data_IF_371733255040
#
_entry.id   IF_371733255040
#
_cell.length_a   1.000
_cell.length_b   1.000
_cell.length_c   1.000
_cell.angle_alpha   90.00
_cell.angle_beta   90.00
_cell.angle_gamma   90.00
#
_symmetry.space_group_name_H-M   'P 1'
#
loop_
_entity.id
_entity.type
_entity.pdbx_description
1 polymer ?
#
# COMPACT_ATOMS: atom_id res chain seq x y z
N UNK A 1 19.33 -10.35 -19.05
CA UNK A 1 18.36 -9.36 -18.58
C UNK A 1 17.53 -9.84 -17.54
N UNK A 2 16.47 -9.36 -16.58
CA UNK A 2 15.57 -9.59 -15.90
C UNK A 2 14.60 -8.90 -16.57
N UNK A 3 13.64 -9.11 -16.80
CA UNK A 3 12.37 -8.37 -17.62
C UNK A 3 11.60 -7.78 -16.26
N UNK A 4 11.81 -6.46 -16.15
CA UNK A 4 10.93 -5.46 -15.54
C UNK A 4 9.30 -5.67 -15.93
N UNK A 5 8.52 -5.75 -14.79
CA UNK A 5 6.92 -6.30 -15.19
C UNK A 5 6.69 -4.72 -15.72
N UNK A 6 5.45 -5.08 -16.35
CA UNK A 6 4.52 -3.64 -16.73
C UNK A 6 4.48 -3.22 -15.78
N UNK A 7 3.94 -3.60 -14.79
CA UNK A 7 3.30 -3.11 -13.79
C UNK A 7 4.40 -2.17 -12.90
N UNK A 8 5.63 -2.41 -12.40
CA UNK A 8 6.39 -1.52 -12.57
C UNK A 8 6.88 -0.17 -13.03
N UNK A 9 7.00 -0.78 -14.38
CA UNK A 9 7.29 0.46 -14.99
C UNK A 9 6.28 1.32 -15.45
N UNK A 10 4.82 1.03 -15.24
CA UNK A 10 4.04 1.90 -14.83
C UNK A 10 3.69 2.53 -14.16
N UNK A 11 4.58 1.69 -12.72
CA UNK A 11 4.05 2.48 -11.65
C UNK A 11 4.99 3.27 -11.41
N UNK A 12 6.41 3.25 -11.12
CA UNK A 12 7.60 4.27 -11.81
C UNK A 12 6.92 5.44 -12.57
N UNK A 13 6.73 5.45 -13.54
CA UNK A 13 6.43 6.14 -14.59
C UNK A 13 5.32 7.45 -13.75
N UNK A 14 4.27 6.48 -13.37
CA UNK A 14 3.57 7.40 -12.66
C UNK A 14 4.03 8.43 -11.09
N UNK A 15 4.95 8.07 -10.30
CA UNK A 15 5.73 8.69 -9.82
C UNK A 15 6.58 9.87 -10.02
N UNK A 16 7.35 9.55 -11.27
CA UNK A 16 8.12 10.79 -11.73
C UNK A 16 6.85 11.72 -12.14
N UNK A 17 5.99 11.31 -12.70
CA UNK A 17 5.13 12.09 -13.41
C UNK A 17 4.29 12.93 -12.50
N UNK A 18 3.68 12.82 -11.06
CA UNK A 18 3.43 13.10 -10.26
C UNK A 18 4.56 14.53 -9.69
N UNK A 19 5.86 14.05 -9.40
CA UNK A 19 6.60 14.87 -8.55
C UNK A 19 7.02 15.62 -10.01
N UNK A 20 7.46 15.31 -10.74
CA UNK A 20 7.48 16.74 -12.04
C UNK A 20 6.62 17.58 -12.06
N UNK A 21 5.18 17.22 -11.86
CA UNK A 21 3.69 18.33 -11.84
C UNK A 21 3.98 18.80 -10.42
N UNK A 22 4.12 18.71 -9.34
CA UNK A 22 4.49 18.86 -8.60
C UNK A 22 5.96 19.84 -8.28
N UNK A 23 6.93 20.36 -9.09
CA UNK A 23 7.99 20.99 -9.31
C UNK A 23 7.14 21.96 -10.42
N UNK A 24 7.10 21.81 -11.37
CA UNK A 24 6.47 22.55 -12.54
C UNK A 24 5.62 23.47 -11.50
N UNK A 25 4.41 23.44 -10.96
CA UNK A 25 3.41 24.17 -10.15
C UNK A 25 3.77 24.54 -9.17
N UNK A 26 5.24 24.38 -8.52
CA UNK A 26 5.48 24.82 -7.10
C UNK A 26 6.38 25.75 -7.49
N UNK A 27 7.50 25.70 -8.12
CA UNK A 27 8.38 26.63 -8.28
C UNK A 27 8.42 28.28 -9.32
N UNK A 28 6.92 28.07 -9.26
CA UNK A 28 6.37 29.22 -9.34
C UNK A 28 5.63 29.83 -8.06
N UNK A 29 5.78 29.52 -7.00
CA UNK A 29 4.71 29.66 -5.72
C UNK A 29 5.96 29.82 -4.55
N UNK A 30 7.31 29.09 -4.70
CA UNK A 30 7.73 28.75 -3.50
C UNK A 30 9.18 28.51 -3.95
N UNK A 31 10.16 28.28 -3.01
CA UNK A 31 11.51 27.54 -3.79
C UNK A 31 11.38 26.32 -3.26
N UNK A 32 12.03 25.27 -4.95
CA UNK A 32 11.94 24.51 -4.79
C UNK A 32 13.23 23.61 -5.07
N UNK A 33 13.25 21.89 -4.70
CA UNK A 33 14.56 21.79 -4.90
C UNK A 33 14.35 20.23 -5.33
N UNK A 34 14.40 19.75 -6.15
CA UNK A 34 14.36 17.84 -6.71
C UNK A 34 15.62 16.83 -5.92
N UNK A 35 15.53 15.69 -4.86
CA UNK A 35 16.22 15.10 -5.32
C UNK A 35 16.57 14.35 -6.11
N UNK A 36 17.63 14.35 -7.06
CA UNK A 36 18.11 13.18 -7.94
C UNK A 36 18.62 11.97 -7.22
N UNK A 37 18.11 11.78 -6.70
CA UNK A 37 18.60 9.77 -6.07
C UNK A 37 18.56 8.92 -7.21
N UNK A 38 18.64 7.56 -6.90
CA UNK A 38 19.16 6.72 -7.45
C UNK A 38 17.24 5.82 -8.13
N UNK A 39 16.11 6.15 -7.05
CA UNK A 39 14.94 5.92 -7.09
C UNK A 39 14.20 6.88 -8.31
N UNK A 40 14.49 8.43 -8.17
CA UNK A 40 14.27 9.35 -9.27
C UNK A 40 15.40 9.25 -10.60
N UNK A 41 15.75 8.97 -10.66
CA UNK A 41 16.71 8.31 -12.20
C UNK A 41 15.87 7.05 -12.96
N UNK A 42 15.80 6.03 -11.93
CA UNK A 42 14.76 5.01 -12.26
C UNK A 42 13.65 5.46 -12.70
N UNK A 43 12.81 6.17 -11.86
CA UNK A 43 11.38 6.58 -12.42
C UNK A 43 11.16 7.48 -13.46
N UNK A 44 12.21 8.47 -13.79
CA UNK A 44 12.38 9.23 -15.02
C UNK A 44 13.12 8.50 -16.42
N UNK A 45 13.52 7.29 -15.73
CA UNK A 45 14.06 6.42 -17.39
C UNK A 45 12.47 5.69 -17.89
N UNK A 46 11.78 4.93 -16.80
CA UNK A 46 10.43 4.46 -16.64
C UNK A 46 9.67 5.52 -17.26
N UNK A 47 9.42 6.40 -17.26
CA UNK A 47 8.87 7.20 -17.93
C UNK A 47 9.18 7.48 -18.77
N UNK A 48 10.29 7.77 -19.57
CA UNK A 48 11.03 8.32 -20.91
C UNK A 48 10.34 6.83 -21.91
N UNK A 49 10.76 5.75 -21.37
CA UNK A 49 9.87 4.51 -22.02
C UNK A 49 8.91 4.70 -23.00
N UNK A 50 7.96 5.35 -22.21
CA UNK A 50 6.72 5.80 -22.85
C UNK A 50 6.76 6.55 -24.02
N UNK A 51 5.86 6.39 -25.53
CA UNK A 51 5.16 7.49 -26.22
C UNK A 51 4.98 8.49 -25.88
N UNK A 52 4.83 9.73 -26.48
CA UNK A 52 4.84 10.97 -25.99
C UNK A 52 3.23 11.04 -25.52
N UNK A 53 2.36 10.26 -26.26
CA UNK A 53 1.04 10.48 -25.61
C UNK A 53 0.77 9.69 -24.59
N UNK A 54 1.48 8.49 -23.94
CA UNK A 54 1.29 7.95 -22.93
C UNK A 54 1.95 8.86 -21.97
N UNK A 55 3.24 9.25 -22.08
CA UNK A 55 3.61 10.73 -21.26
C UNK A 55 2.97 11.75 -20.94
N UNK A 56 2.10 12.32 -21.98
CA UNK A 56 1.06 13.40 -22.13
C UNK A 56 -0.45 13.07 -20.74
N UNK A 57 -0.40 11.64 -21.30
CA UNK A 57 -1.84 11.11 -20.52
C UNK A 57 -1.22 10.77 -18.99
N UNK A 58 0.08 10.63 -18.66
CA UNK A 58 0.29 10.77 -17.17
C UNK A 58 0.55 12.16 -16.33
N UNK A 59 1.05 13.30 -17.25
CA UNK A 59 1.36 14.66 -17.01
C UNK A 59 -0.21 14.69 -16.31
N UNK A 60 -1.31 14.64 -17.37
CA UNK A 60 -2.31 15.24 -17.60
C UNK A 60 -2.87 14.49 -16.04
N UNK A 61 -3.34 13.48 -15.70
CA UNK A 61 -3.24 12.85 -14.50
C UNK A 61 -2.79 13.29 -13.51
N UNK A 62 -1.35 13.10 -13.36
CA UNK A 62 -0.57 13.94 -12.30
C UNK A 62 -0.90 15.54 -12.34
N UNK A 63 -1.20 16.29 -12.96
CA UNK A 63 -2.12 17.90 -12.98
C UNK A 63 -3.23 17.73 -12.33
N UNK A 64 -4.18 17.16 -12.44
CA UNK A 64 -5.27 16.42 -11.60
C UNK A 64 -5.18 16.52 -10.10
N UNK A 65 -4.48 15.89 -9.87
CA UNK A 65 -3.82 15.36 -8.72
C UNK A 65 -3.14 16.87 -7.37
N UNK A 66 -2.19 17.13 -8.46
CA UNK A 66 -1.48 18.04 -7.97
C UNK A 66 -2.62 19.33 -7.95
N UNK A 67 -2.98 20.00 -8.45
CA UNK A 67 -3.81 20.91 -8.66
C UNK A 67 -4.99 21.02 -6.91
N UNK A 68 -5.74 19.48 -7.29
CA UNK A 68 -6.53 19.21 -5.79
C UNK A 68 -5.34 19.51 -5.07
N UNK A 69 -4.32 18.80 -4.91
CA UNK A 69 -3.41 18.91 -3.00
C UNK A 69 -3.58 20.33 -2.78
N UNK A 70 -2.83 21.07 -4.17
CA UNK A 70 -2.20 22.57 -3.38
C UNK A 70 -3.57 23.25 -3.09
N UNK A 71 -4.87 23.22 -3.37
CA UNK A 71 -5.83 23.71 -2.84
C UNK A 71 -6.24 23.33 -1.26
N UNK A 72 -5.48 22.24 -0.89
CA UNK A 72 -5.85 21.58 0.46
C UNK A 72 -4.46 21.75 0.87
N UNK A 73 -3.34 21.60 0.76
CA UNK A 73 -2.39 21.70 1.46
C UNK A 73 -1.06 23.08 1.53
N UNK A 74 -1.91 23.58 2.52
CA UNK A 74 -1.54 25.34 2.73
C UNK A 74 0.52 25.40 2.51
N UNK A 75 0.90 24.10 3.29
CA UNK A 75 2.25 24.52 3.48
C UNK A 75 3.46 23.69 2.15
N UNK A 76 2.79 23.33 1.20
CA UNK A 76 2.84 23.08 -0.11
C UNK A 76 3.57 24.31 -1.46
N UNK A 77 2.42 25.08 -0.89
CA UNK A 77 2.93 26.57 -1.89
C UNK A 77 3.47 27.53 -1.10
N UNK A 78 3.53 27.78 0.43
CA UNK A 78 3.87 28.79 1.15
C UNK A 78 5.32 27.96 1.85
N UNK A 79 6.34 29.22 1.90
CA UNK A 79 7.62 28.82 2.79
C UNK A 79 7.31 29.92 4.36
N UNK A 80 8.64 29.56 4.81
CA UNK A 80 8.51 30.82 6.07
C UNK A 80 9.21 32.11 5.95
N UNK A 81 10.47 31.55 5.00
CA UNK A 81 11.05 32.76 4.30
C UNK A 81 12.65 32.01 3.13
N UNK A 82 12.88 33.01 1.95
CA UNK A 82 13.78 32.15 1.21
C UNK A 82 14.33 30.67 1.11
N UNK A 83 15.16 30.39 2.54
CA UNK A 83 15.55 29.92 3.05
C UNK A 83 14.82 28.54 3.18
N UNK A 84 13.66 28.80 3.18
CA UNK A 84 12.57 27.11 3.96
C UNK A 84 12.23 26.68 1.92
N UNK A 85 12.99 25.82 2.08
CA UNK A 85 13.15 24.92 0.73
C UNK A 85 12.22 23.96 0.85
N UNK A 86 11.43 23.79 -0.35
CA UNK A 86 10.51 22.58 -0.46
C UNK A 86 11.62 21.41 -0.91
N UNK A 87 12.00 20.27 -0.35
CA UNK A 87 12.32 19.16 -0.68
C UNK A 87 11.38 18.43 -1.43
N UNK A 88 11.39 17.67 -2.97
CA UNK A 88 10.73 16.90 -3.11
C UNK A 88 11.66 15.86 -3.60
N UNK A 89 11.26 14.50 -3.33
CA UNK A 89 11.80 13.47 -3.55
C UNK A 89 11.09 11.88 -3.68
N UNK A 90 11.63 11.06 -4.40
CA UNK A 90 10.43 10.15 -4.74
C UNK A 90 11.64 8.46 -3.90
N UNK A 91 10.54 8.10 -2.90
CA UNK A 91 11.13 7.14 -1.85
C UNK A 91 11.96 6.11 -2.53
N UNK A 92 12.77 5.48 -1.90
CA UNK A 92 13.00 3.78 -2.33
C UNK A 92 12.00 2.97 -1.96
N UNK A 93 11.79 1.96 -2.83
CA UNK A 93 11.04 0.90 -1.94
C UNK A 93 11.49 -0.33 -0.72
N UNK A 94 12.47 0.18 -0.95
CA UNK A 94 13.00 -0.46 0.62
C UNK A 94 12.39 -0.18 1.81
N UNK A 95 11.68 1.53 2.12
CA UNK A 95 10.98 2.03 2.72
C UNK A 95 9.79 1.27 2.89
N UNK A 96 8.85 0.98 2.03
CA UNK A 96 7.83 0.24 2.06
C UNK A 96 7.70 -1.04 2.97
N UNK A 97 8.84 -1.88 2.93
CA UNK A 97 9.11 -3.25 3.72
C UNK A 97 8.87 -2.49 5.40
N UNK A 98 9.23 -1.66 6.07
CA UNK A 98 8.77 -0.60 7.43
C UNK A 98 7.25 0.04 7.56
N UNK A 99 6.67 -0.24 6.31
CA UNK A 99 5.32 0.71 6.49
C UNK A 99 4.89 1.53 5.84
N UNK A 100 5.88 1.82 5.62
CA UNK A 100 6.10 3.41 4.75
C UNK A 100 5.21 3.12 3.52
N UNK A 101 4.27 3.70 3.01
CA UNK A 101 3.43 3.28 1.64
C UNK A 101 4.03 5.08 0.84
N UNK A 102 4.50 5.36 0.90
CA UNK A 102 4.73 7.06 0.63
C UNK A 102 5.74 6.63 -0.43
N UNK A 103 5.16 6.70 -2.13
CA UNK A 103 6.18 6.58 -2.98
C UNK A 103 7.12 8.47 -3.46
N UNK A 104 6.19 9.25 -3.39
CA UNK A 104 6.60 10.56 -3.05
C UNK A 104 6.39 11.43 -2.26
N UNK A 105 7.51 12.12 -1.90
CA UNK A 105 7.64 13.02 -0.25
C UNK A 105 7.74 14.42 -0.88
N UNK A 106 6.89 15.46 0.00
CA UNK A 106 7.49 16.48 0.10
C UNK A 106 7.69 17.17 1.43
N UNK A 107 9.11 17.45 1.21
CA UNK A 107 9.26 18.01 2.64
C UNK A 107 9.70 19.35 2.88
N UNK A 108 9.64 20.06 3.98
CA UNK A 108 10.02 21.55 4.69
C UNK A 108 10.36 21.58 5.85
N UNK A 109 12.20 21.29 5.94
CA UNK A 109 12.90 20.72 7.30
C UNK A 109 12.57 21.90 8.38
N UNK A 110 12.66 23.54 7.98
CA UNK A 110 12.57 24.43 8.72
C UNK A 110 11.38 24.29 9.52
N UNK A 111 10.04 24.10 9.00
CA UNK A 111 8.12 23.53 9.01
C UNK A 111 8.28 22.01 10.02
N UNK A 112 9.18 21.36 10.36
CA UNK A 112 9.11 19.75 10.45
C UNK A 112 7.59 19.81 9.77
N UNK A 113 7.79 19.47 8.86
CA UNK A 113 6.59 19.08 7.82
C UNK A 113 7.05 18.42 7.10
N UNK A 114 6.63 17.37 6.74
CA UNK A 114 6.42 16.26 5.43
C UNK A 114 4.85 15.89 4.97
N UNK A 115 4.79 15.47 3.99
CA UNK A 115 3.99 14.85 3.07
C UNK A 115 4.01 14.15 2.08
N UNK A 116 3.31 13.01 2.10
CA UNK A 116 3.56 12.03 0.97
C UNK A 116 2.41 11.19 0.46
N UNK A 117 2.73 10.68 -0.86
CA UNK A 117 1.74 10.36 -2.36
C UNK A 117 2.31 9.01 -2.14
N UNK A 118 1.45 7.97 -2.35
CA UNK A 118 1.18 6.37 -2.29
C UNK A 118 0.89 6.95 -4.08
N UNK A 119 1.62 6.76 -5.12
CA UNK A 119 1.24 6.19 -6.45
C UNK A 119 0.51 5.04 -6.89
N UNK A 120 -0.42 5.34 -7.37
CA UNK A 120 -0.90 3.68 -7.73
C UNK A 120 -1.49 4.06 -9.64
N UNK A 121 -1.01 2.56 -10.11
CA UNK A 121 -1.47 2.98 -11.65
C UNK A 121 -2.60 1.65 -11.67
N UNK A 122 -3.77 1.88 -11.36
CA UNK A 122 -4.98 1.11 -11.20
C UNK A 122 -5.09 0.07 -10.16
N UNK A 123 -4.37 -0.21 -9.27
CA UNK A 123 -4.17 -0.91 -8.33
C UNK A 123 -4.70 -0.65 -7.01
N UNK A 124 -5.80 -1.22 -6.33
CA UNK A 124 -6.39 -0.43 -5.06
C UNK A 124 -5.52 -1.56 -4.17
N UNK A 125 -5.25 -2.94 -4.10
CA UNK A 125 -4.88 -3.99 -3.49
C UNK A 125 -3.81 -2.97 -2.42
N UNK A 126 -3.34 -3.48 -1.44
CA UNK A 126 -2.70 -3.33 0.16
C UNK A 126 -1.65 -4.08 -0.16
N UNK A 127 -0.44 -4.11 1.27
CA UNK A 127 0.52 -4.99 1.57
C UNK A 127 0.01 -6.14 0.71
N UNK A 128 0.97 -6.82 0.15
CA UNK A 128 0.80 -8.30 -0.58
C UNK A 128 2.00 -9.17 0.39
N UNK A 129 1.36 -9.70 1.36
CA UNK A 129 1.72 -10.24 2.43
C UNK A 129 2.33 -11.90 2.16
N UNK A 130 3.31 -12.73 2.47
CA UNK A 130 3.35 -14.16 2.62
C UNK A 130 3.21 -14.78 3.77
N UNK A 131 2.77 -16.16 3.29
CA UNK A 131 2.77 -17.27 4.78
C UNK A 131 3.92 -18.38 4.33
N UNK A 132 4.27 -19.15 5.23
CA UNK A 132 5.55 -19.87 4.91
C UNK A 132 5.98 -20.54 6.55
N UNK A 133 6.79 -21.64 6.64
CA UNK A 133 7.47 -21.92 7.74
C UNK A 133 8.03 -20.83 8.56
N UNK A 134 9.11 -19.98 7.44
CA UNK A 134 10.08 -19.12 8.51
C UNK A 134 8.90 -17.56 8.38
N UNK A 135 8.08 -18.02 8.35
CA UNK A 135 6.86 -15.66 8.05
C UNK A 135 6.89 -16.32 9.63
N UNK A 136 6.85 -15.15 10.71
CA UNK A 136 5.84 -15.08 11.89
C UNK A 136 4.96 -13.86 11.36
N UNK A 137 3.73 -14.37 10.99
CA UNK A 137 3.20 -13.04 10.64
C UNK A 137 2.43 -12.04 11.92
N UNK A 138 2.79 -13.16 12.69
CA UNK A 138 2.06 -12.20 14.07
C UNK A 138 3.16 -10.92 14.59
N UNK A 139 4.62 -11.19 14.41
CA UNK A 139 5.70 -10.89 14.96
C UNK A 139 5.47 -9.46 14.24
N UNK A 140 5.69 -10.08 12.44
CA UNK A 140 5.80 -8.83 11.31
C UNK A 140 5.00 -7.80 11.44
N UNK A 141 3.80 -8.30 11.41
CA UNK A 141 2.66 -7.53 11.04
C UNK A 141 1.74 -6.95 12.72
N UNK A 142 1.79 -7.63 13.70
CA UNK A 142 1.24 -7.12 14.53
C UNK A 142 2.85 -7.50 15.99
N UNK A 143 3.75 -7.24 15.99
CA UNK A 143 5.08 -7.13 17.07
C UNK A 143 3.99 -8.06 18.01
N UNK A 144 3.67 -9.49 17.47
CA UNK A 144 3.68 -10.66 18.74
C UNK A 144 3.50 -12.09 17.90
N UNK A 145 5.10 -12.43 18.64
CA UNK A 145 4.40 -14.04 17.86
C UNK A 145 3.98 -14.30 17.53
N UNK A 146 3.63 -15.37 16.85
CA UNK A 146 3.22 -16.79 16.62
C UNK A 146 2.95 -17.21 17.11
N UNK A 147 1.92 -18.27 17.97
CA UNK A 147 2.26 -19.64 18.77
C UNK A 147 2.94 -20.60 18.33
N UNK A 148 3.88 -21.38 18.71
CA UNK A 148 3.98 -22.50 18.30
C UNK A 148 2.97 -23.71 17.69
N UNK A 149 1.82 -24.02 17.91
CA UNK A 149 0.24 -24.40 17.32
C UNK A 149 0.38 -23.96 15.87
N UNK A 150 0.40 -22.93 15.68
CA UNK A 150 0.39 -21.84 14.41
C UNK A 150 1.15 -22.44 13.59
N UNK A 151 2.65 -23.03 13.98
CA UNK A 151 3.48 -23.22 13.04
C UNK A 151 3.95 -24.94 13.32
N UNK A 152 2.74 -25.70 14.05
CA UNK A 152 3.08 -27.00 14.02
C UNK A 152 1.74 -27.52 13.40
N UNK A 153 0.66 -26.54 13.10
CA UNK A 153 -0.38 -26.74 12.09
C UNK A 153 0.28 -26.67 10.49
N UNK A 154 0.82 -25.56 9.99
CA UNK A 154 1.46 -25.32 8.68
C UNK A 154 2.39 -25.73 8.48
N UNK A 155 3.06 -26.00 9.09
CA UNK A 155 4.61 -27.42 8.57
C UNK A 155 4.74 -28.14 8.00
N UNK A 156 3.42 -29.14 8.24
CA UNK A 156 3.61 -30.24 7.23
C UNK A 156 3.07 -29.68 5.98
N UNK A 157 2.45 -28.59 5.99
CA UNK A 157 1.54 -28.48 4.30
C UNK A 157 3.11 -27.96 3.65
N UNK A 158 3.75 -26.80 4.62
CA UNK A 158 5.05 -25.91 3.75
C UNK A 158 5.77 -27.59 3.07
N UNK A 159 6.07 -28.23 4.02
CA UNK A 159 7.38 -28.94 4.31
C UNK A 159 7.17 -30.08 3.38
N UNK A 160 5.82 -30.48 3.00
CA UNK A 160 5.57 -31.34 1.72
C UNK A 160 5.67 -30.53 0.30
N UNK A 161 5.22 -29.53 0.15
CA UNK A 161 5.52 -28.60 -0.44
C UNK A 161 6.89 -28.39 -1.28
N UNK A 162 7.75 -28.43 -0.37
CA UNK A 162 8.92 -28.21 -0.44
C UNK A 162 9.67 -29.28 -1.10
N UNK A 163 9.15 -30.60 -0.06
CA UNK A 163 9.33 -31.89 -0.77
C UNK A 163 9.53 -32.20 -2.30
N UNK A 164 7.95 -31.46 -2.90
CA UNK A 164 7.60 -31.64 -3.80
C UNK A 164 8.40 -31.11 -4.85
N UNK A 165 8.51 -29.72 -4.59
CA UNK A 165 9.49 -28.83 -5.44
C UNK A 165 10.89 -29.49 -5.29
N UNK A 166 11.66 -29.69 -4.64
CA UNK A 166 12.28 -30.52 -4.42
C UNK A 166 13.41 -31.73 -5.55
N UNK A 167 11.95 -32.69 -5.05
CA UNK A 167 12.01 -33.96 -6.05
C UNK A 167 11.75 -33.85 -7.57
N UNK A 168 11.16 -32.39 -8.04
CA UNK A 168 10.81 -32.26 -9.17
C UNK A 168 11.95 -30.98 -9.58
N UNK A 169 12.87 -30.54 -8.82
CA UNK A 169 14.32 -29.80 -9.28
C UNK A 169 12.92 -28.93 -9.75
N UNK A 170 11.96 -28.21 -9.27
CA UNK A 170 11.27 -27.00 -9.18
C UNK A 170 10.90 -26.94 -10.73
N UNK A 171 9.99 -28.13 -11.14
CA UNK A 171 9.44 -28.37 -12.16
C UNK A 171 7.92 -28.78 -12.40
N UNK A 172 7.45 -29.27 -11.22
CA UNK A 172 6.26 -29.66 -10.87
C UNK A 172 5.19 -28.23 -10.63
N UNK A 173 4.09 -28.40 -11.35
CA UNK A 173 2.86 -27.38 -11.45
C UNK A 173 1.80 -27.44 -10.40
N UNK A 174 1.18 -26.58 -9.81
CA UNK A 174 0.29 -26.85 -9.29
C UNK A 174 -1.01 -27.90 -9.23
N UNK A 175 -1.26 -27.43 -11.12
CA UNK A 175 -2.43 -28.23 -11.23
C UNK A 175 -2.02 -29.58 -10.96
N UNK A 176 -1.01 -30.14 -10.52
CA UNK A 176 -0.39 -31.84 -10.48
C UNK A 176 -0.84 -32.09 -9.66
N UNK A 177 -1.12 -31.30 -8.34
CA UNK A 177 -2.20 -31.42 -6.95
C UNK A 177 -3.39 -31.96 -6.40
N UNK A 178 -4.25 -31.15 -8.07
CA UNK A 178 -5.87 -32.17 -8.12
C UNK A 178 -6.37 -30.84 -6.89
N UNK A 179 -7.24 -30.87 -6.06
CA UNK A 179 -8.15 -29.52 -5.27
C UNK A 179 -7.21 -29.56 -4.37
N UNK A 180 -6.14 -28.73 -4.38
CA UNK A 180 -5.04 -28.31 -3.66
C UNK A 180 -5.55 -26.93 -2.69
N UNK A 181 -6.96 -26.33 -3.68
CA UNK A 181 -7.60 -25.56 -2.72
C UNK A 181 -8.38 -26.19 -1.46
N UNK A 182 -8.42 -27.38 -1.03
CA UNK A 182 -9.13 -28.10 0.01
C UNK A 182 -7.86 -28.80 0.50
N UNK A 183 -6.85 -29.14 -0.05
CA UNK A 183 -5.90 -29.62 0.51
C UNK A 183 -4.78 -29.16 1.25
N UNK A 184 -4.28 -27.43 0.39
CA UNK A 184 -2.99 -26.90 1.15
C UNK A 184 -3.89 -25.71 1.71
N UNK A 185 -4.50 -24.55 0.27
CA UNK A 185 -5.26 -23.57 0.91
C UNK A 185 -6.03 -22.89 2.33
N UNK A 186 -7.06 -23.67 2.31
CA UNK A 186 -8.36 -24.00 3.82
C UNK A 186 -7.72 -24.09 4.84
N UNK A 187 -6.69 -25.46 4.81
CA UNK A 187 -5.61 -25.38 6.50
C UNK A 187 -4.73 -24.77 6.36
N UNK A 188 -4.41 -23.85 5.42
CA UNK A 188 -3.40 -22.80 5.94
C UNK A 188 -4.32 -21.64 6.27
N UNK A 189 -5.54 -21.06 5.67
CA UNK A 189 -6.53 -20.19 6.30
C UNK A 189 -7.49 -20.34 7.46
N UNK A 190 -7.51 -21.64 7.88
CA UNK A 190 -7.60 -21.96 8.98
C UNK A 190 -6.37 -21.74 10.19
N UNK A 191 -5.22 -22.26 10.10
CA UNK A 191 -4.51 -21.79 10.93
C UNK A 191 -4.66 -20.51 11.12
N UNK A 192 -4.45 -19.42 10.00
CA UNK A 192 -4.07 -18.34 9.80
C UNK A 192 -5.27 -17.45 10.56
N UNK A 193 -6.06 -18.15 10.30
CA UNK A 193 -7.54 -17.48 11.01
C UNK A 193 -7.98 -17.68 12.36
N UNK A 194 -7.07 -18.95 13.11
CA UNK A 194 -7.20 -19.16 14.21
C UNK A 194 -6.27 -18.18 15.00
N UNK A 195 -4.97 -18.32 14.41
CA UNK A 195 -3.71 -17.57 15.02
C UNK A 195 -4.14 -16.22 15.24
N UNK A 196 -4.73 -15.38 14.18
CA UNK A 196 -4.99 -14.18 14.37
C UNK A 196 -6.39 -14.04 15.37
N UNK A 197 -7.40 -14.72 15.57
CA UNK A 197 -8.48 -14.65 16.42
C UNK A 197 -7.61 -14.49 17.94
N UNK A 198 -6.71 -15.94 18.06
CA UNK A 198 -6.00 -15.84 19.75
C UNK A 198 -5.42 -14.76 19.82
N UNK A 199 -3.92 -14.22 18.82
CA UNK A 199 -3.59 -13.13 18.78
C UNK A 199 -4.40 -11.32 19.43
N UNK A 200 -5.60 -11.92 18.86
CA UNK A 200 -6.78 -10.63 19.04
C UNK A 200 -7.35 -10.74 20.41
N UNK A 201 -7.46 -11.75 20.94
CA UNK A 201 -7.79 -12.41 22.25
C UNK A 201 -7.08 -12.03 22.94
N UNK A 202 -5.15 -12.37 22.86
CA UNK A 202 -4.93 -11.66 24.25
C UNK A 202 -4.33 -10.22 24.41
N UNK A 203 -4.63 -10.21 23.18
CA UNK A 203 -3.87 -8.17 22.79
C UNK A 203 -5.35 -6.93 22.40
N UNK A 204 -6.30 -7.12 23.54
CA UNK A 204 -7.33 -6.42 23.42
C UNK A 204 -7.46 -5.41 22.99
N UNK A 205 -7.76 -4.73 21.94
CA UNK A 205 -7.60 -2.81 21.35
C UNK A 205 -6.23 -2.91 21.09
N UNK A 206 -5.20 -3.76 20.45
CA UNK A 206 -4.15 -3.28 20.06
C UNK A 206 -4.34 -4.24 18.76
N UNK A 207 -4.58 -5.44 18.03
CA UNK A 207 -4.15 -6.13 16.99
C UNK A 207 -5.06 -5.71 15.59
N UNK A 208 -6.37 -5.18 16.11
CA UNK A 208 -7.46 -4.57 14.75
C UNK A 208 -6.30 -3.06 14.20
N UNK A 209 -5.82 -2.41 14.73
CA UNK A 209 -5.31 -0.95 15.02
C UNK A 209 -3.78 -1.69 14.09
N UNK A 210 -2.71 -2.45 14.65
CA UNK A 210 -1.83 -2.97 13.82
C UNK A 210 -2.02 -3.66 12.32
N UNK A 211 -2.61 -4.47 12.80
CA UNK A 211 -3.18 -4.73 11.33
C UNK A 211 -3.44 -3.82 10.19
N UNK A 212 -4.58 -2.60 10.74
CA UNK A 212 -4.33 -1.95 9.86
C UNK A 212 -3.09 -1.12 9.13
N UNK A 213 -2.89 -0.91 10.28
CA UNK A 213 -1.54 0.05 9.93
C UNK A 213 -0.16 -0.73 9.21
N UNK A 214 -0.54 -1.95 9.33
CA UNK A 214 0.59 -2.68 8.55
C UNK A 214 0.21 -3.06 6.95
N UNK A 215 -1.26 -2.98 7.24
CA UNK A 215 -1.72 -3.31 5.34
C UNK A 215 -1.66 -1.93 4.69
N UNK A 216 -1.93 -0.67 5.01
CA UNK A 216 -2.41 0.29 4.75
C UNK A 216 -1.34 1.44 4.63
N UNK A 217 -0.90 1.30 5.55
CA UNK A 217 0.66 1.87 6.29
C UNK A 217 0.22 3.16 7.48
N UNK A 218 2.03 3.31 7.94
CA UNK A 218 1.67 3.93 9.32
C UNK A 218 1.95 5.49 9.40
N UNK A 219 2.15 6.05 8.37
CA UNK A 219 2.21 7.65 8.21
C UNK A 219 1.07 7.96 7.63
N UNK A 220 0.78 9.29 7.82
CA UNK A 220 -0.58 10.08 6.96
C UNK A 220 0.31 10.14 5.42
N UNK A 221 -0.57 10.16 4.90
CA UNK A 221 -0.55 9.84 3.07
C UNK A 221 -1.75 10.67 2.37
N UNK A 222 -1.27 10.84 1.20
CA UNK A 222 -2.42 11.06 -0.15
C UNK A 222 -2.45 9.52 -0.86
N UNK A 223 -3.28 8.57 -1.10
CA UNK A 223 -3.05 7.37 -2.10
C UNK A 223 -4.00 8.32 -3.62
N UNK A 224 -3.00 8.26 -4.49
CA UNK A 224 -3.48 8.97 -5.79
C UNK A 224 -3.29 7.41 -6.66
N UNK A 225 -4.41 7.18 -6.78
CA UNK A 225 -4.41 6.09 -8.41
C UNK A 225 -5.16 6.19 -9.18
N UNK A 226 -4.31 6.19 -10.18
CA UNK A 226 -4.69 6.57 -11.62
C UNK A 226 -5.78 5.54 -12.39
N UNK A 227 -6.62 5.63 -12.96
CA UNK A 227 -7.65 5.07 -13.31
C UNK A 227 -7.84 5.39 -14.81
N UNK A 228 -8.00 4.83 -15.92
CA UNK A 228 -8.59 4.80 -17.44
C UNK A 228 -8.88 6.23 -17.28
N UNK A 229 -10.02 6.93 -16.69
CA UNK A 229 -10.72 7.94 -17.57
C UNK A 229 -11.00 8.92 -16.20
N UNK A 230 -10.02 8.71 -15.09
CA UNK A 230 -10.53 9.21 -13.97
C UNK A 230 -9.25 9.13 -12.54
N UNK A 231 -8.76 10.07 -11.56
CA UNK A 231 -8.42 10.07 -11.19
C UNK A 231 -9.26 9.97 -9.36
N UNK A 232 -8.60 9.23 -8.59
CA UNK A 232 -9.13 8.75 -7.62
C UNK A 232 -8.15 9.02 -6.25
N UNK A 233 -8.19 10.41 -5.22
CA UNK A 233 -7.73 10.76 -4.25
C UNK A 233 -8.10 10.37 -3.35
N UNK A 234 -7.22 9.62 -2.11
CA UNK A 234 -7.90 9.16 -0.76
C UNK A 234 -6.90 10.08 0.17
N UNK A 235 -8.03 10.50 0.97
CA UNK A 235 -6.66 11.45 2.24
C UNK A 235 -6.40 9.99 3.47
N UNK A 236 -5.55 9.38 3.60
CA UNK A 236 -5.38 8.65 5.20
C UNK A 236 -4.70 9.60 5.89
N UNK A 237 -5.25 10.28 6.37
CA UNK A 237 -4.75 11.06 7.64
C UNK A 237 -5.18 10.00 9.16
N UNK A 238 -4.52 9.52 9.20
CA UNK A 238 -4.45 8.93 10.63
C UNK A 238 -4.28 9.36 11.51
N UNK A 239 -2.99 10.25 11.85
CA UNK A 239 -2.46 11.07 12.98
C UNK A 239 -2.87 12.49 12.81
N UNK A 240 -3.25 12.97 11.90
CA UNK A 240 -4.30 14.44 11.80
C UNK A 240 -2.80 15.51 11.06
N UNK A 241 -2.08 15.09 10.64
CA UNK A 241 -1.09 15.90 9.43
C UNK A 241 -1.22 16.58 8.55
N UNK A 242 -2.49 15.60 8.14
CA UNK A 242 -3.02 16.20 6.62
C UNK A 242 -3.59 17.79 7.03
N UNK A 243 -3.44 18.45 5.83
CA UNK A 243 -4.21 19.70 5.35
C UNK A 243 -4.31 20.73 6.71
N UNK A 244 -2.93 20.68 7.43
CA UNK A 244 -2.59 21.70 8.17
C UNK A 244 -2.68 23.10 7.75
N UNK A 245 -2.97 24.09 8.75
CA UNK A 245 -3.10 25.56 7.99
C UNK A 245 -1.25 25.94 8.10
N UNK A 246 -1.23 27.00 6.93
CA UNK A 246 0.27 27.51 7.27
C UNK A 246 -0.07 28.88 7.69
N UNK A 247 0.34 29.68 8.92
CA UNK A 247 0.18 30.99 9.34
C UNK A 247 -1.56 31.21 9.72
N UNK A 248 -1.91 32.29 8.76
CA UNK A 248 -3.10 32.34 8.73
C UNK A 248 -4.22 31.47 7.55
N UNK A 249 -3.63 31.37 6.66
CA UNK A 249 -3.16 30.45 5.28
C UNK A 249 -4.49 29.29 5.66
N UNK A 250 -5.56 28.93 5.51
CA UNK A 250 -6.15 27.54 5.67
C UNK A 250 -6.36 27.08 4.52
N UNK A 251 -6.85 25.75 4.69
CA UNK A 251 -6.98 24.55 3.21
C UNK A 251 -8.57 24.94 3.19
N UNK A 252 -8.59 24.53 1.48
CA UNK A 252 -10.33 25.01 1.32
C UNK A 252 -11.12 24.21 1.86
N UNK A 253 -10.60 23.18 2.03
CA UNK A 253 -11.57 22.05 2.80
C UNK A 253 -10.60 21.54 4.10
N UNK A 254 -11.86 21.08 4.85
CA UNK A 254 -10.72 20.15 6.05
C UNK A 254 -10.79 19.02 5.73
N UNK A 255 -9.71 17.86 6.39
CA UNK A 255 -9.56 16.76 6.28
C UNK A 255 -9.66 16.11 7.39
N UNK A 256 -11.01 15.02 7.40
CA UNK A 256 -11.49 14.58 8.52
C UNK A 256 -9.67 13.44 9.37
N UNK A 257 -9.67 13.10 10.35
CA UNK A 257 -9.04 11.98 11.15
C UNK A 257 -9.68 10.89 10.50
N UNK A 258 -8.81 9.93 10.28
CA UNK A 258 -9.19 8.80 9.86
C UNK A 258 -9.57 7.91 11.09
N UNK A 259 -10.49 7.41 11.06
CA UNK A 259 -10.58 6.53 12.55
C UNK A 259 -9.98 4.72 12.16
N UNK A 260 -9.38 4.73 13.02
CA UNK A 260 -8.44 3.19 13.14
C UNK A 260 -9.55 2.42 14.41
N UNK A 261 -9.48 1.06 13.66
CA UNK A 261 -10.27 -0.07 14.33
C UNK A 261 -9.65 -0.17 15.76
N UNK A 262 -10.12 -0.73 16.74
CA UNK A 262 -9.43 -1.48 17.86
C UNK A 262 -10.35 -2.55 18.48
N UNK A 263 -11.21 -2.74 17.53
CA UNK A 263 -11.47 -4.79 17.94
C UNK A 263 -11.85 -4.95 17.05
N UNK A 264 -11.75 -6.32 16.35
CA UNK A 264 -11.46 -7.20 15.52
C UNK A 264 -13.09 -7.74 15.53
N UNK A 265 -14.22 -7.89 14.42
CA UNK A 265 -15.34 -7.94 14.96
C UNK A 265 -15.59 -9.58 14.68
N UNK A 266 -15.28 -10.18 13.03
CA UNK A 266 -15.20 -11.62 13.14
C UNK A 266 -14.30 -11.22 11.66
N UNK A 267 -13.38 -13.01 11.72
CA UNK A 267 -13.04 -13.57 10.52
C UNK A 267 -13.92 -14.34 10.30
N UNK A 268 -14.23 -14.89 8.73
CA UNK A 268 -15.15 -15.68 8.38
C UNK A 268 -14.72 -15.76 6.43
N UNK A 269 -14.71 -17.10 6.38
CA UNK A 269 -14.87 -17.44 4.43
C UNK A 269 -15.98 -16.12 3.68
N UNK A 270 -15.27 -15.64 2.90
CA UNK A 270 -16.33 -15.34 1.65
C UNK A 270 -17.00 -16.02 1.25
N UNK A 271 -18.46 -15.82 1.11
CA UNK A 271 -19.55 -16.85 0.48
C UNK A 271 -18.72 -17.76 -0.57
N UNK A 272 -19.60 -18.86 -0.35
CA UNK A 272 -18.83 -19.52 -1.41
C UNK A 272 -17.27 -20.36 -1.75
N UNK A 273 -16.25 -19.06 -1.00
CA UNK A 273 -15.00 -18.80 -1.53
C UNK A 273 -14.20 -20.62 -0.45
N UNK A 274 -13.39 -20.90 -1.31
CA UNK A 274 -12.15 -21.96 -0.21
C UNK A 274 -10.84 -20.90 -0.43
N UNK A 275 -10.83 -19.96 -0.65
CA UNK A 275 -9.38 -19.06 -0.60
C UNK A 275 -9.71 -17.63 -0.15
N UNK A 276 -10.68 -17.34 0.53
CA UNK A 276 -10.77 -15.62 0.38
C UNK A 276 -11.18 -15.98 1.98
N UNK A 277 -10.67 -15.18 3.18
CA UNK A 277 -11.11 -14.87 4.24
C UNK A 277 -11.61 -13.24 4.05
N UNK A 278 -12.50 -12.29 5.10
CA UNK A 278 -13.20 -11.60 5.50
C UNK A 278 -12.88 -11.46 6.71
N UNK A 279 -12.00 -10.23 7.17
CA UNK A 279 -11.87 -9.83 8.44
C UNK A 279 -13.02 -8.14 8.62
N UNK A 280 -13.59 -8.13 9.47
CA UNK A 280 -14.72 -6.99 9.92
C UNK A 280 -13.95 -6.63 10.80
N UNK A 281 -13.34 -5.33 10.91
CA UNK A 281 -13.04 -4.82 12.31
C UNK A 281 -13.96 -3.42 12.22
N UNK A 282 -14.14 -2.82 13.63
CA UNK A 282 -15.22 -2.04 14.06
C UNK A 282 -14.75 -0.43 13.08
N UNK A 283 -15.52 0.39 12.93
CA UNK A 283 -15.23 1.60 12.51
C UNK A 283 -15.43 1.63 11.12
N UNK A 284 -15.55 0.94 10.80
CA UNK A 284 -16.14 0.48 9.35
C UNK A 284 -15.14 -0.15 8.06
N UNK A 285 -14.20 -0.95 8.39
CA UNK A 285 -13.17 -1.68 7.56
C UNK A 285 -13.26 -2.63 7.83
N UNK A 286 -13.34 -3.38 6.65
CA UNK A 286 -14.01 -4.68 5.68
C UNK A 286 -12.41 -5.34 4.97
N UNK A 287 -11.63 -6.28 5.45
CA UNK A 287 -10.32 -6.57 4.55
C UNK A 287 -10.30 -7.50 4.21
N UNK A 288 -10.24 -7.99 2.55
CA UNK A 288 -10.47 -9.09 1.93
C UNK A 288 -8.82 -9.94 1.80
N UNK A 289 -8.99 -10.96 2.33
CA UNK A 289 -7.54 -11.96 2.30
C UNK A 289 -7.41 -13.18 1.74
N UNK A 290 -7.37 -12.88 0.07
CA UNK A 290 -7.22 -13.98 -0.97
C UNK A 290 -6.05 -14.42 -0.94
N UNK A 291 -5.94 -16.00 -0.68
CA UNK A 291 -4.58 -16.82 -0.58
C UNK A 291 -4.56 -17.02 -2.20
N UNK A 292 -3.32 -17.27 -2.39
CA UNK A 292 -2.96 -17.38 -3.99
C UNK A 292 -1.53 -18.18 -4.07
N UNK A 293 -1.35 -18.61 -5.11
CA UNK A 293 0.03 -19.14 -5.55
C UNK A 293 0.99 -18.22 -6.30
N UNK A 294 1.68 -17.49 -6.29
CA UNK A 294 2.17 -16.42 -7.19
C UNK A 294 3.05 -17.11 -8.17
N UNK A 295 3.14 -18.21 -8.06
CA UNK A 295 3.61 -18.87 -9.67
C UNK A 295 3.30 -20.14 -10.02
N UNK A 296 3.41 -20.32 -11.34
CA UNK A 296 2.91 -21.81 -11.61
C UNK A 296 3.41 -23.11 -11.23
N UNK A 297 4.29 -23.08 -10.62
CA UNK A 297 5.44 -23.85 -10.20
C UNK A 297 5.03 -23.61 -8.76
N UNK A 298 5.07 -25.69 -8.02
CA UNK A 298 5.22 -24.99 -6.66
C UNK A 298 6.38 -24.51 -5.76
N UNK A 299 5.81 -23.80 -5.09
CA UNK A 299 6.63 -23.17 -3.89
C UNK A 299 6.02 -23.20 -2.68
N UNK A 300 7.09 -23.25 -1.41
CA UNK A 300 6.84 -23.52 0.07
C UNK A 300 6.54 -22.01 0.30
N UNK A 301 5.55 -21.53 0.04
CA UNK A 301 5.15 -20.20 0.06
C UNK A 301 3.68 -19.64 -0.30
N UNK A 302 3.22 -19.49 0.04
CA UNK A 302 1.65 -18.77 -0.31
C UNK A 302 1.73 -17.17 -0.33
N UNK A 303 0.93 -16.58 -0.85
CA UNK A 303 0.90 -14.83 -1.36
C UNK A 303 -0.79 -15.18 -1.00
N UNK A 304 -1.42 -13.76 -0.11
CA UNK A 304 -2.04 -12.78 -0.08
C UNK A 304 -2.44 -11.90 -1.37
N UNK A 305 -3.25 -12.18 -1.73
CA UNK A 305 -3.97 -10.38 -2.45
C UNK A 305 -5.12 -9.98 -1.41
N UNK A 306 -4.38 -8.85 -1.15
CA UNK A 306 -5.23 -7.95 0.26
C UNK A 306 -5.88 -6.99 -0.39
N UNK A 307 -7.30 -6.82 -0.51
CA UNK A 307 -8.14 -5.66 -1.09
C UNK A 307 -8.77 -5.01 0.42
N UNK A 308 -8.86 -3.88 0.51
CA UNK A 308 -9.52 -3.32 1.53
C UNK A 308 -11.07 -3.12 0.56
N UNK A 309 -11.76 -3.85 1.29
CA UNK A 309 -13.68 -4.08 1.02
C UNK A 309 -14.34 -3.00 1.32
N UNK A 310 -14.19 -2.74 2.58
CA UNK A 310 -14.73 -1.46 3.42
C UNK A 310 -13.89 -0.53 4.20
N UNK A 311 -13.91 0.51 3.95
CA UNK A 311 -13.34 1.85 5.09
C UNK A 311 -14.15 2.72 5.45
N UNK A 312 -13.56 3.03 6.76
CA UNK A 312 -14.55 4.06 7.48
C UNK A 312 -14.96 5.34 6.77
N UNK A 313 -16.63 6.19 7.37
CA UNK A 313 -16.52 6.68 6.53
C UNK A 313 -16.30 8.12 6.46
N UNK A 314 -14.71 8.06 7.43
CA UNK A 314 -14.33 9.55 7.98
C UNK A 314 -13.43 9.04 6.47
N UNK A 315 -13.09 8.37 5.86
CA UNK A 315 -11.59 8.41 4.47
C UNK A 315 -12.51 9.16 3.86
N UNK A 316 -11.69 10.47 3.60
CA UNK A 316 -12.00 11.25 2.26
C UNK A 316 -11.71 10.46 1.29
N UNK A 317 -12.65 10.57 -0.01
CA UNK A 317 -12.20 9.91 -1.34
C UNK A 317 -12.65 10.73 -3.00
N UNK A 318 -12.00 11.69 -3.34
CA UNK A 318 -12.30 12.49 -4.31
C UNK A 318 -11.95 12.00 -5.47
N UNK A 319 -13.21 12.52 -6.47
CA UNK A 319 -12.89 10.92 -7.99
C UNK A 319 -12.77 12.57 -9.45
N UNK A 320 -11.86 12.91 -9.64
CA UNK A 320 -11.45 13.53 -10.95
C UNK A 320 -11.63 13.06 -11.88
N UNK A 321 -12.83 13.12 -12.91
CA UNK A 321 -12.91 12.83 -13.96
C UNK A 321 -12.15 13.52 -15.26
N UNK A 322 -11.09 12.81 -15.95
CA UNK A 322 -10.54 13.25 -17.42
C UNK A 322 -11.47 13.23 -18.87
N UNK A 323 -12.23 13.93 -18.86
CA UNK A 323 -12.88 14.58 -20.20
C UNK A 323 -12.47 13.28 -21.10
#
# INVERSE_FOLDING_TARGET
>A
MIKTSTQTINGKAFEYALLNEFSERLKVLTSVTIIENESFKTALKCFLNFDEKEQSHYQLVASFSVNFLLDIEPRLSNGINSEDILQLEIVADKAGQSGDVRDVLMIRSLQNWEIGISAKNNHRAVKHSRLSNDINFGEKWLGFPCSSDYFEEIKPIFSNLAVLRTASKATQTWDTLGDYHTSVYVPVLNAFKTELLRLDTENPGIVAERLVKYLIGNQDFYKVIKGKNKVEIQAYNLHGTLNLPFKDIKPKAKMPRLKLPNRLIEVVYQDNSKTTLLVTLNEGWQISFRIHNASSRIEPSLKFDINLVSAPHTLSTNHLFIG
#
